data_IF_356246923613
#
_entry.id   IF_356246923613
#
_cell.length_a   1.000
_cell.length_b   1.000
_cell.length_c   1.000
_cell.angle_alpha   90.00
_cell.angle_beta   90.00
_cell.angle_gamma   90.00
#
_symmetry.space_group_name_H-M   'P 1'
#
loop_
_entity.id
_entity.type
_entity.pdbx_description
1 polymer ?
#
# COMPACT_ATOMS: atom_id res chain seq x y z
N UNK A 1 -7.76 17.42 -2.83
CA UNK A 1 -7.96 16.67 -4.12
C UNK A 1 -7.50 17.92 -5.09
N UNK A 2 -6.92 17.56 -5.85
CA UNK A 2 -6.44 18.21 -7.58
C UNK A 2 -7.81 17.75 -8.47
N UNK A 3 -7.93 18.83 -8.75
CA UNK A 3 -8.72 18.27 -10.43
C UNK A 3 -8.30 18.75 -11.77
N UNK A 4 -7.42 17.82 -12.11
CA UNK A 4 -6.81 18.03 -13.53
C UNK A 4 -7.92 17.61 -14.52
N UNK A 5 -7.96 19.11 -15.43
CA UNK A 5 -8.69 18.22 -16.43
C UNK A 5 -8.00 19.53 -17.87
N UNK A 6 -8.13 17.57 -19.05
CA UNK A 6 -7.35 18.61 -20.56
C UNK A 6 -8.38 19.31 -20.73
N UNK A 7 -9.30 19.45 -20.70
CA UNK A 7 -10.41 20.34 -21.60
C UNK A 7 -11.19 21.76 -21.20
N UNK A 8 -10.59 22.68 -21.51
CA UNK A 8 -10.71 24.08 -20.67
C UNK A 8 -12.57 24.70 -20.57
N UNK A 9 -13.34 24.06 -21.74
CA UNK A 9 -14.76 24.17 -22.12
C UNK A 9 -15.53 22.98 -20.72
N UNK A 10 -15.14 22.06 -20.09
CA UNK A 10 -15.40 21.27 -19.68
C UNK A 10 -15.47 22.08 -18.16
N UNK A 11 -13.81 22.35 -17.80
CA UNK A 11 -13.28 22.81 -16.71
C UNK A 11 -14.53 24.21 -15.95
N UNK A 12 -14.62 24.66 -17.16
CA UNK A 12 -15.68 26.19 -16.43
C UNK A 12 -17.19 25.40 -16.45
N UNK A 13 -17.65 23.94 -17.06
CA UNK A 13 -18.89 23.76 -16.62
C UNK A 13 -18.70 22.70 -15.11
N UNK A 14 -18.00 22.17 -14.87
CA UNK A 14 -17.27 21.50 -13.65
C UNK A 14 -17.36 22.13 -12.34
N UNK A 15 -18.45 21.87 -11.20
CA UNK A 15 -18.50 22.36 -9.96
C UNK A 15 -17.10 21.48 -9.23
N UNK A 16 -16.29 22.14 -8.92
CA UNK A 16 -14.77 22.14 -8.19
C UNK A 16 -15.44 22.57 -6.73
N UNK A 17 -15.39 20.91 -5.60
CA UNK A 17 -15.46 21.83 -4.35
C UNK A 17 -14.62 20.93 -3.52
N UNK A 18 -14.01 21.65 -2.36
CA UNK A 18 -12.98 20.80 -1.28
C UNK A 18 -14.18 20.26 -0.08
N UNK A 19 -14.67 19.10 -0.21
CA UNK A 19 -14.93 18.66 0.71
C UNK A 19 -14.87 18.49 1.89
N UNK A 20 -13.25 18.40 2.09
CA UNK A 20 -13.00 18.17 3.26
C UNK A 20 -11.42 18.20 3.24
N UNK A 21 -10.90 19.01 4.41
CA UNK A 21 -9.86 19.64 4.97
C UNK A 21 -9.98 19.02 6.39
N UNK A 22 -8.40 18.27 6.90
CA UNK A 22 -7.72 18.08 7.88
C UNK A 22 -6.52 18.29 8.36
N UNK A 23 -6.34 19.29 9.36
CA UNK A 23 -4.89 19.92 9.52
C UNK A 23 -3.68 18.75 10.18
N UNK A 24 -2.89 18.58 10.19
CA UNK A 24 -1.77 17.80 11.29
C UNK A 24 -0.65 18.32 11.01
N UNK A 25 0.10 18.27 12.06
CA UNK A 25 1.43 18.65 12.06
C UNK A 25 2.44 17.74 11.18
N UNK A 26 3.80 18.66 10.68
CA UNK A 26 4.43 18.25 9.57
C UNK A 26 5.17 16.69 10.07
N UNK A 27 5.27 16.33 11.49
CA UNK A 27 6.05 15.11 12.11
C UNK A 27 5.03 14.06 11.92
N UNK A 28 3.75 14.08 11.77
CA UNK A 28 2.97 13.04 11.41
C UNK A 28 3.10 12.55 9.85
N UNK A 29 3.21 11.09 9.85
CA UNK A 29 2.65 10.72 8.46
C UNK A 29 0.82 10.65 8.10
N UNK A 30 0.84 10.94 6.40
CA UNK A 30 -0.34 11.63 6.07
C UNK A 30 -1.68 10.18 5.73
N UNK A 31 -0.32 8.76 5.69
CA UNK A 31 -0.58 8.05 4.89
C UNK A 31 -1.97 7.01 5.21
N UNK A 32 -2.65 7.40 6.12
CA UNK A 32 -3.66 6.96 6.85
C UNK A 32 -4.76 8.09 6.71
N UNK A 33 -4.80 9.29 6.13
CA UNK A 33 -5.42 10.33 6.11
C UNK A 33 -7.03 9.98 5.44
N UNK A 34 -6.11 9.14 4.20
CA UNK A 34 -7.44 8.52 3.20
C UNK A 34 -8.96 7.94 3.97
N UNK A 35 -8.90 7.10 4.60
CA UNK A 35 -10.17 6.70 5.10
C UNK A 35 -10.84 7.31 6.06
N UNK A 36 -10.32 8.34 7.26
CA UNK A 36 -11.32 9.36 7.88
C UNK A 36 -11.45 10.33 7.03
N UNK A 37 -11.31 10.60 5.78
CA UNK A 37 -11.28 11.57 4.97
C UNK A 37 -12.78 11.00 3.71
N UNK A 38 -12.59 9.73 3.61
CA UNK A 38 -14.20 9.20 3.16
C UNK A 38 -15.02 8.73 3.57
N UNK A 39 -14.94 8.72 4.94
CA UNK A 39 -16.07 8.39 5.72
C UNK A 39 -16.54 9.88 5.86
N UNK A 40 -15.64 10.97 6.60
CA UNK A 40 -16.38 12.06 6.77
C UNK A 40 -17.31 12.90 5.78
N UNK A 41 -17.12 12.58 4.43
CA UNK A 41 -17.54 12.94 3.20
C UNK A 41 -18.48 11.95 3.09
N UNK A 42 -18.68 11.05 3.52
CA UNK A 42 -19.81 10.29 3.84
C UNK A 42 -21.27 10.88 4.62
N UNK A 43 -20.51 11.59 5.32
CA UNK A 43 -21.58 11.91 6.70
C UNK A 43 -22.13 13.14 5.78
N UNK A 44 -21.23 13.78 5.37
CA UNK A 44 -21.91 15.02 4.65
C UNK A 44 -22.46 14.44 3.27
N UNK A 45 -22.98 13.75 2.69
CA UNK A 45 -23.46 13.77 1.53
C UNK A 45 -22.69 14.43 0.15
N UNK A 46 -21.50 14.30 0.05
CA UNK A 46 -21.55 14.27 -1.32
C UNK A 46 -19.70 12.97 -1.23
N UNK A 47 -20.32 11.53 -1.10
CA UNK A 47 -19.29 10.79 -0.72
C UNK A 47 -18.42 10.11 -2.32
N UNK A 48 -17.32 10.57 -2.65
CA UNK A 48 -16.71 10.20 -3.68
C UNK A 48 -16.83 8.84 -4.16
N UNK A 49 -17.25 8.49 -5.84
CA UNK A 49 -17.24 6.90 -6.25
C UNK A 49 -16.15 6.54 -6.45
N UNK A 50 -15.03 7.40 -6.95
CA UNK A 50 -13.63 7.41 -7.32
C UNK A 50 -12.58 8.13 -6.81
N UNK A 51 -11.34 7.65 -6.19
CA UNK A 51 -10.52 8.66 -5.66
C UNK A 51 -9.05 8.10 -6.88
N UNK A 52 -8.50 9.08 -7.15
CA UNK A 52 -7.33 9.64 -7.55
C UNK A 52 -6.46 10.01 -6.44
N UNK A 53 -5.10 9.24 -6.17
CA UNK A 53 -4.06 9.59 -4.85
C UNK A 53 -3.35 9.37 -5.36
N UNK A 54 -1.86 10.22 -4.51
CA UNK A 54 -0.49 10.04 -4.46
C UNK A 54 0.02 8.62 -3.99
N UNK A 55 1.21 8.09 -4.40
CA UNK A 55 1.57 6.86 -4.09
C UNK A 55 1.64 5.60 -3.05
N UNK A 56 1.77 7.02 -1.78
CA UNK A 56 1.81 7.41 -0.42
C UNK A 56 0.48 6.77 -0.10
N UNK A 57 -0.83 7.10 -0.54
CA UNK A 57 -2.22 6.87 -0.43
C UNK A 57 -2.62 5.40 -1.12
N UNK A 58 -1.57 4.86 -2.02
CA UNK A 58 -1.93 3.22 -2.60
C UNK A 58 -1.86 2.17 -1.89
N UNK A 59 -1.39 2.52 -0.53
CA UNK A 59 -1.68 1.04 0.09
C UNK A 59 -2.38 0.06 -0.18
N UNK A 60 -1.97 -1.05 0.27
CA UNK A 60 -3.07 -2.78 0.09
C UNK A 60 -4.20 -2.22 1.74
N UNK A 61 -3.92 -1.96 2.62
CA UNK A 61 -4.91 -1.66 3.58
C UNK A 61 -6.13 -0.05 2.94
N UNK A 62 -5.17 0.37 2.29
CA UNK A 62 -5.96 2.05 2.02
C UNK A 62 -6.91 1.45 0.62
N UNK A 63 -6.55 0.42 -0.57
CA UNK A 63 -7.38 0.06 -1.08
C UNK A 63 -8.53 -1.16 -0.57
N UNK A 64 -8.19 -1.48 -0.04
CA UNK A 64 -9.08 -2.47 0.84
C UNK A 64 -10.25 -1.86 1.46
N UNK A 65 -9.65 -1.11 2.27
CA UNK A 65 -10.92 -0.22 2.94
C UNK A 65 -11.65 0.26 2.11
N UNK A 66 -11.45 1.11 1.17
CA UNK A 66 -11.44 2.31 0.26
C UNK A 66 -12.59 1.49 -0.39
N UNK A 67 -12.70 -0.39 -0.97
CA UNK A 67 -13.24 -1.33 -2.00
C UNK A 67 -14.58 -1.31 -0.76
N UNK A 68 -14.34 -1.54 0.35
CA UNK A 68 -15.52 -1.55 1.56
C UNK A 68 -16.35 -0.54 1.48
N UNK A 69 -16.17 0.82 1.50
CA UNK A 69 -16.90 1.41 1.29
C UNK A 69 -16.99 2.62 0.02
N UNK A 70 -17.15 1.25 -1.06
CA UNK A 70 -17.82 1.77 -2.38
C UNK A 70 -16.80 2.66 -2.88
N UNK A 71 -15.76 3.30 -2.30
CA UNK A 71 -14.90 3.90 -2.87
C UNK A 71 -13.68 3.49 -3.73
N UNK A 72 -13.60 3.45 -4.99
CA UNK A 72 -12.56 3.20 -6.22
C UNK A 72 -11.47 4.17 -5.68
N UNK A 73 -10.27 3.45 -5.13
CA UNK A 73 -9.11 4.19 -5.06
C UNK A 73 -8.04 3.81 -5.80
N UNK A 74 -7.66 4.62 -6.72
CA UNK A 74 -6.19 4.51 -7.84
C UNK A 74 -5.23 5.50 -7.47
N UNK A 75 -3.99 4.54 -7.37
CA UNK A 75 -2.87 5.30 -7.02
C UNK A 75 -1.61 4.76 -7.28
N UNK A 76 -0.59 5.42 -7.62
CA UNK A 76 0.34 5.18 -9.16
C UNK A 76 1.12 3.77 -7.76
N UNK A 77 1.81 3.18 -8.28
CA UNK A 77 2.83 2.26 -7.67
C UNK A 77 4.42 2.88 -7.13
N UNK A 78 4.29 2.68 -5.59
CA UNK A 78 5.41 3.01 -5.18
C UNK A 78 6.52 2.54 -5.83
N UNK A 79 7.57 3.49 -5.87
CA UNK A 79 8.81 3.36 -6.75
C UNK A 79 9.28 2.12 -6.70
N UNK A 80 10.22 1.50 -8.12
CA UNK A 80 10.69 0.50 -8.11
C UNK A 80 11.92 -0.14 -6.78
N UNK A 81 11.61 -0.85 -6.31
CA UNK A 81 12.35 -1.77 -5.40
C UNK A 81 13.43 -1.51 -6.58
N UNK A 82 14.87 -1.66 -5.76
CA UNK A 82 16.12 -1.86 -6.55
C UNK A 82 16.00 -3.08 -6.60
N UNK A 83 16.40 -3.67 -8.27
CA UNK A 83 16.28 -5.13 -8.82
C UNK A 83 17.54 -5.72 -8.18
N UNK A 84 18.40 -5.41 -7.68
CA UNK A 84 19.63 -6.00 -7.03
C UNK A 84 19.39 -6.09 -5.57
N UNK A 85 18.50 -6.01 -5.05
CA UNK A 85 18.26 -6.83 -4.10
C UNK A 85 16.91 -7.93 -3.75
N UNK A 86 17.17 -8.73 -3.28
CA UNK A 86 16.86 -9.62 -2.53
C UNK A 86 15.23 -8.96 -1.76
N UNK A 87 14.13 -9.51 -2.26
CA UNK A 87 12.95 -9.21 -1.41
C UNK A 87 12.00 -10.44 -0.96
N UNK A 88 11.34 -10.22 -0.26
CA UNK A 88 10.55 -10.99 0.47
C UNK A 88 10.01 -11.86 -0.88
N UNK A 89 9.58 -11.85 -1.95
CA UNK A 89 8.64 -11.95 -3.28
C UNK A 89 9.51 -13.32 -3.33
N UNK A 90 11.17 -13.27 -3.44
CA UNK A 90 12.16 -14.17 -4.13
C UNK A 90 11.95 -15.75 -3.03
N UNK A 91 11.09 -15.43 -2.08
CA UNK A 91 10.99 -16.63 -0.96
C UNK A 91 9.98 -17.59 -1.48
N UNK A 92 10.29 -19.14 -1.33
CA UNK A 92 9.63 -19.83 -2.15
C UNK A 92 8.71 -20.62 -0.95
N UNK A 93 7.06 -20.10 -1.46
CA UNK A 93 6.21 -20.45 -0.25
C UNK A 93 5.51 -21.52 -0.54
N UNK A 94 5.01 -22.64 0.97
CA UNK A 94 4.58 -23.56 0.41
C UNK A 94 2.88 -22.89 0.35
N UNK A 95 2.25 -23.92 0.08
CA UNK A 95 0.60 -23.61 -0.12
C UNK A 95 -0.03 -23.50 0.95
N UNK A 96 0.46 -23.31 2.14
CA UNK A 96 -0.27 -22.65 3.61
C UNK A 96 -0.02 -20.65 3.69
N UNK A 97 1.29 -20.61 2.70
CA UNK A 97 1.97 -19.23 2.91
C UNK A 97 3.14 -18.74 3.95
N UNK A 98 3.41 -20.23 4.04
CA UNK A 98 4.72 -20.00 5.23
C UNK A 98 6.13 -20.35 4.01
N UNK A 99 7.21 -19.60 4.49
CA UNK A 99 7.72 -19.29 3.71
C UNK A 99 9.06 -20.98 3.76
N UNK A 100 8.84 -22.06 2.45
CA UNK A 100 9.57 -23.33 2.39
C UNK A 100 11.00 -23.52 2.21
N UNK A 101 11.09 -21.79 1.15
CA UNK A 101 12.79 -22.16 1.20
C UNK A 101 13.16 -20.64 0.91
N UNK A 102 14.18 -20.49 0.81
CA UNK A 102 14.90 -19.22 0.67
C UNK A 102 15.34 -19.27 -0.98
N UNK A 103 15.60 -18.17 -1.78
CA UNK A 103 15.93 -17.62 -3.27
C UNK A 103 17.05 -18.61 -3.63
N UNK A 104 17.50 -19.26 -3.12
CA UNK A 104 18.45 -20.46 -3.14
C UNK A 104 18.58 -21.69 -2.93
N UNK A 105 16.71 -22.35 -2.76
CA UNK A 105 16.43 -23.23 -2.10
C UNK A 105 17.08 -23.91 -1.16
N UNK A 106 17.19 -23.32 -0.50
CA UNK A 106 17.86 -23.89 0.99
C UNK A 106 16.93 -23.94 2.31
N UNK A 107 16.56 -25.43 2.59
CA UNK A 107 15.27 -25.21 3.59
C UNK A 107 15.75 -24.82 5.21
N UNK A 108 14.69 -23.95 5.30
CA UNK A 108 14.75 -23.20 7.05
C UNK A 108 15.49 -24.33 7.90
N UNK A 109 16.32 -23.92 8.68
CA UNK A 109 17.34 -24.51 9.76
C UNK A 109 16.25 -24.36 10.85
N UNK A 110 15.33 -23.25 11.02
CA UNK A 110 14.88 -23.02 12.53
C UNK A 110 13.22 -22.26 11.77
N UNK A 111 11.97 -23.08 12.33
CA UNK A 111 10.67 -22.25 12.45
C UNK A 111 10.06 -22.07 14.08
N UNK A 112 10.10 -21.06 13.76
CA UNK A 112 9.51 -20.55 15.37
C UNK A 112 7.87 -19.91 15.03
N UNK A 113 7.13 -20.42 15.55
CA UNK A 113 5.42 -20.13 15.47
C UNK A 113 5.21 -19.49 16.91
N UNK A 114 5.13 -18.02 16.90
CA UNK A 114 4.50 -17.07 17.88
C UNK A 114 3.26 -16.72 17.98
N UNK A 115 3.69 -15.24 18.16
CA UNK A 115 2.26 -14.28 17.85
C UNK A 115 3.10 -14.18 16.21
N UNK A 116 4.23 -13.81 15.97
CA UNK A 116 4.83 -13.62 14.48
C UNK A 116 5.46 -15.14 14.48
N UNK A 117 5.29 -15.49 13.01
CA UNK A 117 6.23 -16.40 12.31
C UNK A 117 7.58 -16.22 11.93
N UNK A 118 8.52 -16.80 12.66
CA UNK A 118 10.42 -16.57 12.63
C UNK A 118 10.66 -17.28 12.23
N UNK A 119 11.28 -17.44 10.79
CA UNK A 119 11.68 -17.99 10.10
C UNK A 119 13.29 -17.97 10.31
N UNK A 120 14.35 -18.96 10.51
CA UNK A 120 15.74 -18.51 10.25
C UNK A 120 16.56 -20.02 9.53
N UNK A 121 17.65 -19.20 8.44
CA UNK A 121 18.39 -20.28 7.74
C UNK A 121 19.45 -20.29 8.56
N UNK A 122 20.47 -21.43 8.21
CA UNK A 122 21.89 -21.77 8.88
C UNK A 122 22.76 -20.72 8.37
N UNK A 123 23.83 -20.44 8.93
CA UNK A 123 24.68 -19.24 8.91
C UNK A 123 25.36 -19.27 7.72
N UNK A 124 25.83 -20.84 8.02
CA UNK A 124 27.28 -21.42 7.05
C UNK A 124 26.22 -21.35 5.51
N UNK A 125 24.60 -21.05 5.12
CA UNK A 125 24.35 -21.31 3.91
C UNK A 125 24.13 -19.71 3.70
N UNK A 126 23.65 -18.60 4.59
CA UNK A 126 23.91 -17.46 4.18
C UNK A 126 24.99 -16.64 4.69
N UNK A 127 26.20 -16.70 4.88
CA UNK A 127 27.82 -16.28 4.71
C UNK A 127 27.81 -16.38 3.37
N UNK A 128 27.62 -16.81 2.42
CA UNK A 128 27.87 -17.07 0.77
C UNK A 128 26.29 -16.23 -0.42
N UNK A 129 25.21 -15.44 0.73
CA UNK A 129 24.49 -14.91 0.09
C UNK A 129 25.20 -13.45 -0.32
N UNK A 130 24.78 -13.30 -2.15
CA UNK A 130 25.02 -11.75 -2.53
C UNK A 130 23.98 -10.91 -1.22
N UNK A 131 24.67 -9.48 -1.35
CA UNK A 131 23.83 -8.46 -1.02
C UNK A 131 22.78 -8.02 -1.84
#
# INVERSE_FOLDING_TARGET
METYCDDPDKKEQSLNLITHVKVEPSHNSDANALIPAIESTEEQNPKPKEILADSLYGSDDNCERAKKDNAGLTAPTMGSVKEDKLSFTDFIFSPKGEPAACPRGKLPAKIKKKKRLSIGFALQDCENCPD
#
